data_IF_603803471141
#
_entry.id   IF_603803471141
#
_cell.length_a   1.000
_cell.length_b   1.000
_cell.length_c   1.000
_cell.angle_alpha   90.00
_cell.angle_beta   90.00
_cell.angle_gamma   90.00
#
_symmetry.space_group_name_H-M   'P 1'
#
loop_
_entity.id
_entity.type
_entity.pdbx_description
1 polymer ?
#
# COMPACT_ATOMS: atom_id res chain seq x y z
N UNK A 1 3.80 -16.45 45.80
CA UNK A 1 4.87 -16.46 44.68
C UNK A 1 4.55 -17.71 43.59
N UNK A 2 3.98 -19.08 43.71
CA UNK A 2 4.02 -19.90 42.73
C UNK A 2 2.66 -19.36 42.22
N UNK A 3 1.39 -19.12 42.88
CA UNK A 3 0.29 -19.23 42.68
C UNK A 3 0.28 -17.89 41.49
N UNK A 4 0.79 -16.41 41.91
CA UNK A 4 1.22 -15.75 40.95
C UNK A 4 1.83 -15.95 39.52
N UNK A 5 2.62 -16.45 39.53
CA UNK A 5 3.74 -17.21 38.72
C UNK A 5 2.36 -18.13 37.54
N UNK A 6 1.81 -19.08 38.11
CA UNK A 6 0.81 -19.34 37.38
C UNK A 6 0.13 -19.31 36.69
N UNK A 7 -0.85 -17.50 37.24
CA UNK A 7 -1.91 -16.80 37.30
C UNK A 7 -1.16 -15.90 35.57
N UNK A 8 -0.11 -15.91 35.60
CA UNK A 8 0.66 -15.03 34.56
C UNK A 8 0.94 -15.68 33.35
N UNK A 9 1.78 -17.01 34.02
CA UNK A 9 1.22 -18.30 32.41
C UNK A 9 -0.05 -18.72 31.80
N UNK A 10 -1.08 -18.83 33.05
CA UNK A 10 -2.24 -19.07 32.59
C UNK A 10 -2.66 -17.92 31.48
N UNK A 11 -2.78 -16.77 32.06
CA UNK A 11 -2.83 -15.29 31.22
C UNK A 11 -2.05 -15.42 29.80
N UNK A 12 -0.56 -15.45 29.68
CA UNK A 12 -0.01 -15.94 28.50
C UNK A 12 -0.22 -16.74 27.49
N UNK A 13 -0.91 -17.94 28.04
CA UNK A 13 -1.03 -18.91 27.07
C UNK A 13 -3.11 -18.84 26.72
N UNK A 14 -3.70 -18.30 27.59
CA UNK A 14 -5.12 -18.09 27.03
C UNK A 14 -4.58 -16.84 26.16
N UNK A 15 -4.09 -15.70 26.15
CA UNK A 15 -3.66 -14.84 25.00
C UNK A 15 -3.32 -15.49 23.61
N UNK A 16 -2.53 -16.32 23.62
CA UNK A 16 -1.97 -16.74 22.73
C UNK A 16 -3.02 -17.78 22.18
N UNK A 17 -3.92 -18.50 22.85
CA UNK A 17 -4.38 -19.34 22.00
C UNK A 17 -5.83 -18.29 21.64
N UNK A 18 -6.57 -17.24 21.97
CA UNK A 18 -7.76 -16.32 21.47
C UNK A 18 -6.47 -15.48 19.95
N UNK A 19 -5.40 -15.10 20.15
CA UNK A 19 -4.52 -14.49 18.91
C UNK A 19 -4.76 -15.61 17.53
N UNK A 20 -4.48 -16.92 18.40
CA UNK A 20 -4.35 -17.85 17.35
C UNK A 20 -5.55 -18.25 16.07
N UNK A 21 -6.70 -17.93 17.43
CA UNK A 21 -7.92 -18.37 16.67
C UNK A 21 -8.88 -17.24 16.39
N UNK A 22 -8.34 -15.60 16.80
CA UNK A 22 -9.14 -14.95 16.29
C UNK A 22 -8.57 -13.90 15.21
N UNK A 23 -7.53 -13.88 15.07
CA UNK A 23 -6.19 -13.25 14.52
C UNK A 23 -6.12 -14.00 13.00
N UNK A 24 -7.06 -13.14 11.96
CA UNK A 24 -6.82 -14.37 10.66
C UNK A 24 -5.13 -13.60 10.09
N UNK A 25 -4.92 -14.39 9.26
CA UNK A 25 -3.75 -14.28 7.97
C UNK A 25 -4.09 -13.03 6.97
N UNK A 26 -3.39 -11.58 7.37
CA UNK A 26 -3.96 -10.91 6.67
C UNK A 26 -3.71 -10.50 5.22
N UNK A 27 -3.71 -9.48 4.70
CA UNK A 27 -3.16 -9.66 3.44
C UNK A 27 -1.62 -8.39 3.26
N UNK A 28 -2.13 -7.74 4.33
CA UNK A 28 -0.84 -7.26 5.28
C UNK A 28 0.16 -8.07 5.40
N UNK A 29 0.13 -9.18 6.15
CA UNK A 29 1.52 -10.08 6.16
C UNK A 29 1.59 -10.90 5.09
N UNK A 30 0.81 -10.84 4.22
CA UNK A 30 1.40 -11.29 2.85
C UNK A 30 2.21 -10.28 2.11
N UNK A 31 2.03 -9.37 2.22
CA UNK A 31 3.03 -8.38 1.71
C UNK A 31 4.21 -7.74 2.85
N UNK A 32 4.33 -8.35 3.92
CA UNK A 32 5.50 -7.95 4.60
C UNK A 32 6.48 -9.37 4.89
N UNK A 33 5.88 -10.43 4.21
CA UNK A 33 6.30 -11.84 3.44
C UNK A 33 7.33 -11.96 2.65
N UNK A 34 6.31 -10.79 1.44
CA UNK A 34 6.78 -10.93 -0.10
C UNK A 34 8.47 -10.11 -0.03
N UNK A 35 7.92 -8.49 1.36
CA UNK A 35 9.36 -7.85 1.11
C UNK A 35 10.20 -8.64 1.94
N UNK A 36 10.07 -9.24 3.05
CA UNK A 36 11.68 -10.02 3.84
C UNK A 36 11.55 -11.30 2.89
N UNK A 37 11.03 -11.78 1.88
CA UNK A 37 11.44 -12.57 0.72
C UNK A 37 12.49 -12.05 -0.21
N UNK A 38 12.28 -11.12 -0.73
CA UNK A 38 13.01 -10.05 -1.48
C UNK A 38 14.28 -9.57 -0.71
N UNK A 39 14.16 -9.30 0.08
CA UNK A 39 15.23 -8.76 0.94
C UNK A 39 16.32 -9.77 1.70
N UNK A 40 15.80 -11.38 1.56
CA UNK A 40 16.68 -12.23 1.91
C UNK A 40 17.53 -12.37 0.57
N UNK A 41 16.58 -12.39 -0.21
CA UNK A 41 17.56 -12.37 -1.82
C UNK A 41 18.25 -11.39 -1.82
N UNK A 42 18.39 -10.07 -1.57
CA UNK A 42 19.56 -9.32 -1.41
C UNK A 42 19.18 -7.94 -1.18
N UNK A 43 19.90 -7.36 -1.73
CA UNK A 43 19.03 -5.50 -1.38
C UNK A 43 17.93 -5.05 -1.74
N UNK A 44 17.68 -4.53 -1.60
CA UNK A 44 16.13 -3.76 -2.42
C UNK A 44 16.78 -2.41 -2.81
N UNK A 45 16.97 -2.58 -4.11
CA UNK A 45 17.36 -1.13 -4.43
C UNK A 45 16.10 -0.01 -4.90
N UNK A 46 15.27 -0.41 -5.64
CA UNK A 46 13.79 -0.18 -6.10
C UNK A 46 12.69 -0.42 -5.57
N UNK A 47 12.07 0.39 -4.30
CA UNK A 47 11.06 0.47 -3.50
C UNK A 47 9.69 1.07 -4.34
N UNK A 48 8.36 -0.07 -4.52
CA UNK A 48 7.35 0.97 -4.58
C UNK A 48 6.48 0.85 -3.56
N UNK A 49 5.84 1.64 -2.64
CA UNK A 49 5.40 1.94 -2.19
C UNK A 49 3.59 2.92 -2.55
N UNK A 50 2.56 2.37 -1.74
CA UNK A 50 1.41 2.86 -2.49
C UNK A 50 0.01 2.04 -1.25
N UNK A 51 -1.07 2.36 -2.06
CA UNK A 51 -2.30 1.78 -1.87
C UNK A 51 -2.49 0.40 -2.85
N UNK A 52 -3.72 0.05 -2.67
CA UNK A 52 -4.46 -1.15 -3.14
C UNK A 52 -4.10 -0.67 -5.47
N UNK A 53 -4.05 0.64 -5.29
CA UNK A 53 -4.30 0.91 -7.08
C UNK A 53 -2.94 0.31 -7.30
N UNK A 54 -1.94 0.46 -7.04
CA UNK A 54 -0.33 0.74 -7.03
C UNK A 54 -0.18 -1.47 -6.96
N UNK A 55 -0.54 -1.75 -6.10
CA UNK A 55 -0.81 -3.30 -5.72
C UNK A 55 -1.12 -3.78 -7.27
N UNK A 56 -2.48 -4.18 -7.06
CA UNK A 56 -2.66 -4.25 -8.57
C UNK A 56 -2.38 -3.48 -9.76
N UNK A 57 -1.59 -2.45 -9.82
CA UNK A 57 -1.43 -1.51 -11.36
C UNK A 57 0.17 -2.35 -11.77
N UNK A 58 0.98 -2.53 -10.66
CA UNK A 58 2.67 -2.49 -10.87
C UNK A 58 2.81 -4.51 -10.85
N UNK A 59 3.56 -4.98 -11.67
CA UNK A 59 4.29 -6.10 -11.68
C UNK A 59 5.78 -6.05 -11.03
N UNK A 60 6.02 -6.48 -9.75
CA UNK A 60 7.47 -6.30 -9.21
C UNK A 60 8.37 -6.66 -10.19
N UNK A 61 7.90 -8.32 -10.83
CA UNK A 61 9.21 -8.48 -11.50
C UNK A 61 9.45 -8.02 -12.33
N UNK A 62 8.64 -7.24 -13.43
CA UNK A 62 8.55 -6.52 -14.53
C UNK A 62 9.59 -5.19 -14.50
N UNK A 63 9.27 -4.53 -12.71
CA UNK A 63 9.93 -3.32 -12.45
C UNK A 63 11.35 -4.18 -12.62
N UNK A 64 11.86 -4.87 -11.78
CA UNK A 64 13.09 -5.60 -11.51
C UNK A 64 13.62 -5.84 -12.74
N UNK A 65 12.76 -6.04 -13.52
CA UNK A 65 13.63 -6.62 -15.00
C UNK A 65 13.93 -5.22 -15.48
N UNK A 66 12.75 -4.24 -16.01
CA UNK A 66 13.04 -3.47 -16.65
C UNK A 66 14.10 -2.10 -16.12
N UNK A 67 14.27 -1.99 -15.04
CA UNK A 67 14.99 -0.94 -14.26
C UNK A 67 16.60 -1.53 -13.56
N UNK A 68 16.76 -3.19 -14.15
CA UNK A 68 18.28 -3.77 -13.47
C UNK A 68 18.13 -3.38 -11.83
N UNK A 69 17.11 -3.21 -11.60
CA UNK A 69 17.00 -2.91 -10.24
C UNK A 69 16.60 -4.35 -8.81
N UNK A 70 16.33 -4.78 -7.60
CA UNK A 70 16.21 -5.74 -7.18
C UNK A 70 14.96 -4.66 -6.33
N UNK A 71 13.55 -5.25 -7.14
CA UNK A 71 12.51 -4.11 -6.84
C UNK A 71 12.24 -5.03 -5.67
N UNK A 72 11.16 -4.08 -4.94
CA UNK A 72 9.72 -4.83 -3.80
C UNK A 72 8.57 -3.83 -4.45
N UNK A 73 7.35 -4.54 -4.53
CA UNK A 73 5.53 -3.59 -4.28
C UNK A 73 5.44 -3.92 -3.16
N UNK A 74 5.25 -2.74 -2.35
CA UNK A 74 4.96 -2.98 -0.85
C UNK A 74 3.78 -2.22 -0.94
N UNK A 75 2.46 -2.18 -1.02
CA UNK A 75 1.27 -1.58 -1.20
C UNK A 75 0.39 -2.16 0.10
N UNK A 76 0.30 -1.25 1.23
CA UNK A 76 -0.30 -1.95 2.03
C UNK A 76 -1.79 -1.17 1.37
N UNK A 77 -2.92 -2.48 1.83
CA UNK A 77 -4.50 -1.45 1.58
C UNK A 77 -4.89 -0.29 2.47
N UNK A 78 -4.79 0.54 1.58
CA UNK A 78 -5.77 2.06 2.38
C UNK A 78 -4.18 2.97 2.87
N UNK A 79 -3.03 2.37 2.76
CA UNK A 79 -1.67 3.31 3.38
C UNK A 79 -1.92 4.91 2.51
N UNK A 80 -1.63 5.60 3.47
CA UNK A 80 -1.79 7.26 3.49
C UNK A 80 -0.19 7.70 3.28
N UNK A 81 -0.15 9.07 3.12
CA UNK A 81 1.34 9.13 3.02
C UNK A 81 2.37 9.15 4.10
N UNK A 82 1.71 9.46 5.51
CA UNK A 82 2.08 9.13 6.83
C UNK A 82 2.26 7.73 6.68
N UNK A 83 1.72 6.46 7.05
CA UNK A 83 1.99 5.33 6.70
C UNK A 83 3.20 4.60 5.70
N UNK A 84 2.81 5.57 4.43
CA UNK A 84 4.17 5.48 3.45
C UNK A 84 5.41 5.83 3.76
N UNK A 85 5.66 6.98 4.44
CA UNK A 85 6.53 7.35 5.08
C UNK A 85 7.39 6.48 6.00
N UNK A 86 6.39 5.96 7.18
CA UNK A 86 6.85 5.11 8.13
C UNK A 86 7.91 3.47 7.59
N UNK A 87 6.60 3.27 6.24
CA UNK A 87 7.52 2.07 5.95
C UNK A 87 8.88 2.63 4.41
N UNK A 88 8.56 3.93 4.57
CA UNK A 88 10.32 4.19 4.22
C UNK A 88 11.31 3.94 4.45
N UNK A 89 11.18 4.36 6.08
CA UNK A 89 12.26 4.64 6.91
C UNK A 89 12.56 3.48 7.60
N UNK A 90 11.41 2.49 7.60
CA UNK A 90 11.87 1.17 7.92
C UNK A 90 12.59 0.18 6.73
N UNK A 91 12.04 0.17 5.75
CA UNK A 91 13.34 -0.09 4.43
C UNK A 91 14.42 0.43 4.17
N UNK A 92 14.53 1.71 4.57
CA UNK A 92 15.58 2.47 4.11
C UNK A 92 16.95 2.00 5.10
N UNK A 93 16.19 2.04 6.31
CA UNK A 93 17.20 1.21 7.26
C UNK A 93 17.78 0.00 7.70
N UNK A 94 17.11 -0.79 6.59
CA UNK A 94 18.31 -2.01 6.27
C UNK A 94 18.43 -2.34 5.11
N UNK A 95 18.30 -1.37 3.64
CA UNK A 95 18.67 -1.54 2.55
C UNK A 95 19.40 -0.27 1.74
N UNK A 96 19.70 -0.48 0.78
CA UNK A 96 20.05 0.91 0.04
C UNK A 96 19.79 1.16 -1.05
N UNK A 97 17.97 1.56 -0.52
CA UNK A 97 17.29 2.25 -1.78
C UNK A 97 17.94 3.28 -3.13
N UNK A 98 17.78 3.13 -4.26
CA UNK A 98 18.12 3.92 -5.26
C UNK A 98 17.05 4.87 -6.05
N UNK A 99 16.08 4.06 -6.06
CA UNK A 99 14.61 4.32 -6.63
C UNK A 99 13.80 4.21 -5.70
N UNK A 100 12.60 5.06 -5.08
CA UNK A 100 11.22 5.20 -4.74
C UNK A 100 10.46 5.59 -5.54
N UNK A 101 9.29 4.98 -5.45
CA UNK A 101 7.88 4.95 -6.55
C UNK A 101 7.16 5.45 -5.29
N UNK A 102 6.27 6.40 -5.19
CA UNK A 102 5.01 6.48 -3.82
C UNK A 102 3.66 6.39 -4.98
N UNK A 103 2.62 5.97 -4.74
CA UNK A 103 1.58 6.17 -5.02
C UNK A 103 0.71 7.05 -4.50
N UNK A 104 0.40 7.78 -5.94
CA UNK A 104 -1.07 8.75 -5.19
C UNK A 104 -2.41 8.84 -5.56
N UNK A 105 -2.89 8.23 -4.76
CA UNK A 105 -4.31 7.84 -5.09
C UNK A 105 -5.40 9.12 -4.80
N UNK A 106 -5.76 9.84 -6.18
CA UNK A 106 -6.30 10.93 -6.44
C UNK A 106 -8.11 10.79 -5.75
N UNK A 107 -8.68 9.51 -5.87
CA UNK A 107 -9.97 9.81 -5.32
C UNK A 107 -9.85 9.51 -3.17
N UNK A 108 -8.81 8.66 -3.09
CA UNK A 108 -8.08 8.88 -1.68
C UNK A 108 -8.02 9.75 -1.12
N UNK A 109 -7.56 10.84 -2.09
CA UNK A 109 -6.92 12.16 -1.46
C UNK A 109 -8.42 13.18 -1.52
N UNK A 110 -9.15 12.99 -2.38
CA UNK A 110 -10.12 14.25 -2.37
C UNK A 110 -11.29 13.80 -1.39
N UNK A 111 -11.19 11.84 -0.63
CA UNK A 111 -12.09 11.87 0.03
C UNK A 111 -12.11 12.96 1.32
N UNK A 112 -13.06 13.02 1.97
CA UNK A 112 -13.14 13.81 3.61
C UNK A 112 -12.12 12.93 4.54
N UNK A 113 -11.73 13.66 5.32
CA UNK A 113 -10.93 12.71 6.98
C UNK A 113 -11.34 11.69 7.08
N UNK A 114 -12.88 12.21 7.29
CA UNK A 114 -13.62 11.12 8.42
C UNK A 114 -14.05 9.77 7.21
N UNK A 115 -13.99 9.83 6.61
CA UNK A 115 -14.05 8.39 5.41
C UNK A 115 -12.40 7.54 5.39
N UNK A 116 -11.42 8.18 5.64
CA UNK A 116 -9.82 7.72 5.56
C UNK A 116 -9.50 7.21 7.25
N UNK A 117 -10.39 7.84 8.68
CA UNK A 117 -9.72 7.49 9.68
C UNK A 117 -9.88 5.89 9.94
N UNK A 118 -11.01 5.77 9.26
CA UNK A 118 -11.33 4.29 9.86
C UNK A 118 -10.44 3.38 9.29
N UNK A 119 -10.31 3.49 7.85
CA UNK A 119 -9.07 2.26 7.55
C UNK A 119 -7.63 2.54 7.73
N UNK A 120 -7.71 3.91 7.62
CA UNK A 120 -5.99 4.07 8.70
C UNK A 120 -5.90 3.24 9.96
N UNK A 121 -6.81 3.17 11.08
CA UNK A 121 -6.87 2.73 12.09
C UNK A 121 -6.45 1.74 11.88
N UNK A 122 -7.50 0.34 11.21
CA UNK A 122 -6.69 -0.77 10.99
C UNK A 122 -6.13 -1.33 10.36
N UNK A 123 -5.38 -0.30 9.37
CA UNK A 123 -3.80 -0.34 9.15
C UNK A 123 -2.78 -0.39 9.91
N UNK A 124 -2.70 1.03 10.44
CA UNK A 124 -1.99 0.93 12.10
C UNK A 124 -1.84 -0.31 12.89
N UNK A 125 -3.21 -0.84 13.36
CA UNK A 125 -2.82 -2.29 13.80
C UNK A 125 -2.14 -2.92 13.76
N UNK A 126 -2.14 -3.25 12.21
CA UNK A 126 -1.58 -4.11 11.13
C UNK A 126 -0.50 -4.13 11.38
N UNK A 127 -0.12 -3.07 11.22
CA UNK A 127 1.89 -2.76 11.41
C UNK A 127 2.10 -2.78 12.75
N UNK A 128 1.39 -2.17 13.70
CA UNK A 128 2.13 -2.40 15.05
C UNK A 128 2.15 -3.95 15.09
N UNK A 129 1.51 -4.49 14.91
CA UNK A 129 1.68 -6.18 15.05
C UNK A 129 3.10 -6.66 14.01
N UNK A 130 2.99 -6.38 13.21
CA UNK A 130 3.92 -7.11 11.96
C UNK A 130 5.55 -6.20 12.66
N UNK A 131 5.11 -4.84 13.17
CA UNK A 131 6.66 -4.20 13.52
C UNK A 131 6.92 -4.52 15.08
N UNK A 132 6.45 -5.13 15.79
CA UNK A 132 6.75 -5.64 17.23
C UNK A 132 7.80 -6.27 16.82
N UNK A 133 8.39 -7.15 16.37
CA UNK A 133 9.58 -8.01 15.60
C UNK A 133 10.70 -6.77 15.38
N UNK A 134 10.32 -5.63 14.98
CA UNK A 134 10.90 -4.50 14.33
C UNK A 134 11.87 -3.64 15.33
N UNK A 135 12.48 -3.67 15.42
CA UNK A 135 12.83 -2.45 16.83
C UNK A 135 12.47 -1.49 16.62
N UNK A 136 13.10 -0.53 15.41
CA UNK A 136 13.12 0.70 15.09
C UNK A 136 11.64 0.92 14.40
N UNK A 137 11.24 0.32 13.69
CA UNK A 137 9.65 0.37 13.30
C UNK A 137 8.91 0.44 14.54
N UNK A 138 8.82 -0.72 15.45
CA UNK A 138 8.41 -0.51 16.43
C UNK A 138 8.15 0.67 17.39
N UNK A 139 9.67 1.05 17.50
CA UNK A 139 10.01 2.37 18.68
C UNK A 139 9.02 3.82 17.59
N UNK A 140 9.56 3.91 16.43
CA UNK A 140 8.57 4.66 16.08
C UNK A 140 7.41 4.93 16.00
N UNK A 141 6.34 3.36 15.61
CA UNK A 141 4.85 3.16 15.82
C UNK A 141 4.74 3.52 17.27
N UNK A 142 5.45 3.30 17.93
CA UNK A 142 5.09 3.54 19.46
C UNK A 142 5.39 4.97 19.80
N UNK A 143 5.99 5.77 20.11
CA UNK A 143 6.33 6.61 20.34
C UNK A 143 4.94 7.72 19.59
N UNK A 144 4.65 7.00 18.36
CA UNK A 144 3.27 7.75 17.80
C UNK A 144 2.37 7.39 18.33
N UNK A 145 2.03 6.52 19.02
CA UNK A 145 0.50 6.15 19.23
C UNK A 145 0.69 5.20 20.53
N UNK A 146 1.21 5.48 20.90
CA UNK A 146 2.10 5.11 22.78
C UNK A 146 0.15 5.45 23.37
N UNK A 147 0.11 6.36 23.22
CA UNK A 147 -1.17 6.64 24.14
C UNK A 147 -2.24 6.11 24.06
N UNK A 148 -2.26 5.40 23.12
CA UNK A 148 -3.80 4.81 23.12
C UNK A 148 -3.50 2.81 22.91
N UNK A 149 -2.38 2.06 22.42
CA UNK A 149 -2.70 0.93 22.14
C UNK A 149 -1.32 0.18 22.35
N UNK A 150 -0.73 0.35 23.32
CA UNK A 150 -0.10 -0.67 24.11
C UNK A 150 -0.58 -2.17 24.35
N UNK A 151 -1.93 -1.70 25.00
CA UNK A 151 -3.04 -3.04 25.63
C UNK A 151 -3.51 -3.50 24.16
N UNK A 152 -3.85 -3.09 22.96
CA UNK A 152 -4.53 -3.62 22.02
C UNK A 152 -3.11 -4.14 21.03
N UNK A 153 -2.17 -4.55 21.30
CA UNK A 153 -0.59 -5.11 20.46
C UNK A 153 -1.09 -6.53 21.04
N UNK A 154 -0.68 -6.47 22.34
CA UNK A 154 -0.61 -7.48 23.18
C UNK A 154 -2.07 -8.58 23.27
N UNK A 155 -3.18 -7.51 22.96
CA UNK A 155 -4.33 -8.37 23.35
C UNK A 155 -5.30 -8.20 21.68
N UNK A 156 -4.05 -8.37 20.54
CA UNK A 156 -4.78 -8.44 19.28
C UNK A 156 -6.18 -8.97 18.84
N UNK A 157 -6.89 -10.29 19.93
CA UNK A 157 -8.02 -10.90 19.67
C UNK A 157 -8.94 -9.94 19.54
N UNK A 158 -8.64 -8.61 20.51
CA UNK A 158 -9.79 -7.44 20.94
C UNK A 158 -10.03 -6.91 19.70
N UNK A 159 -9.38 -6.98 18.74
CA UNK A 159 -9.85 -6.19 17.66
C UNK A 159 -9.98 -6.95 16.48
N UNK A 160 -10.49 -8.20 16.99
CA UNK A 160 -10.55 -9.12 15.94
C UNK A 160 -11.93 -9.96 16.81
N UNK A 161 -12.65 -8.98 17.44
CA UNK A 161 -13.52 -10.10 18.10
C UNK A 161 -14.97 -10.68 17.40
N UNK A 162 -15.61 -10.19 16.37
CA UNK A 162 -15.98 -10.84 15.40
C UNK A 162 -15.51 -11.93 14.67
N UNK A 163 -14.06 -12.15 14.39
CA UNK A 163 -13.67 -13.52 14.00
C UNK A 163 -14.32 -14.60 14.92
N UNK A 164 -14.92 -14.45 16.15
CA UNK A 164 -15.77 -15.33 17.07
C UNK A 164 -16.40 -16.51 16.06
N UNK A 165 -17.64 -15.87 15.11
CA UNK A 165 -18.28 -15.95 14.45
C UNK A 165 -17.44 -16.98 12.81
N UNK A 166 -16.85 -16.88 12.91
CA UNK A 166 -15.78 -17.44 11.64
C UNK A 166 -14.41 -17.71 12.41
N UNK A 167 -14.51 -18.53 12.86
CA UNK A 167 -12.79 -19.09 13.22
C UNK A 167 -12.97 -20.12 12.45
N UNK A 168 -13.63 -21.00 11.95
CA UNK A 168 -13.25 -21.66 10.64
C UNK A 168 -12.65 -21.13 9.28
N UNK A 169 -12.98 -20.04 9.24
CA UNK A 169 -12.48 -18.80 7.90
C UNK A 169 -10.78 -18.67 8.34
N UNK A 170 -11.06 -18.35 9.77
CA UNK A 170 -9.58 -17.82 10.14
C UNK A 170 -8.39 -19.09 10.05
N UNK A 171 -9.13 -20.09 10.56
CA UNK A 171 -8.21 -21.48 10.21
C UNK A 171 -7.73 -21.71 9.02
N UNK A 172 -8.69 -21.48 7.86
CA UNK A 172 -8.55 -21.63 6.61
C UNK A 172 -7.43 -20.66 6.30
N UNK A 173 -7.40 -19.75 6.35
CA UNK A 173 -6.51 -18.35 5.82
C UNK A 173 -5.27 -18.86 5.70
N UNK A 174 -4.93 -19.31 7.38
CA UNK A 174 -3.64 -19.67 8.07
C UNK A 174 -2.96 -21.36 7.70
N UNK A 175 -4.20 -22.27 6.88
CA UNK A 175 -3.76 -23.32 6.51
C UNK A 175 -3.50 -23.10 5.21
N UNK A 176 -4.07 -22.05 4.36
CA UNK A 176 -3.50 -21.95 3.30
C UNK A 176 -2.06 -20.91 3.02
N UNK A 177 -1.70 -20.46 3.97
CA UNK A 177 -0.43 -20.00 3.77
C UNK A 177 0.39 -21.26 4.07
N UNK A 178 0.09 -22.10 5.13
CA UNK A 178 0.85 -23.29 4.97
C UNK A 178 1.24 -24.12 3.84
N UNK A 179 0.61 -24.78 2.84
CA UNK A 179 0.04 -25.48 2.08
C UNK A 179 0.54 -25.05 0.98
N UNK A 180 0.05 -23.56 0.51
CA UNK A 180 0.61 -22.73 -0.78
C UNK A 180 0.88 -21.44 -0.54
N UNK A 181 2.70 -21.46 0.16
CA UNK A 181 2.92 -19.95 0.24
C UNK A 181 3.02 -19.43 -0.98
N UNK A 182 3.60 -19.95 -1.82
CA UNK A 182 3.49 -19.01 -3.21
C UNK A 182 2.23 -18.60 -3.80
N UNK A 183 1.32 -19.10 -3.83
CA UNK A 183 -0.44 -18.85 -4.09
C UNK A 183 -0.22 -17.00 -3.50
N UNK A 184 0.23 -17.01 -2.05
CA UNK A 184 -0.35 -16.41 -0.97
C UNK A 184 0.62 -14.66 -1.56
N UNK A 185 1.48 -15.14 -2.43
CA UNK A 185 2.68 -13.93 -2.94
C UNK A 185 2.01 -13.47 -4.14
N UNK A 186 1.58 -13.97 -4.81
CA UNK A 186 1.27 -14.03 -6.08
C UNK A 186 0.28 -13.41 -6.63
N UNK A 187 -0.45 -12.20 -6.05
CA UNK A 187 -1.26 -11.28 -6.15
C UNK A 187 -0.28 -9.67 -6.31
N UNK A 188 0.81 -9.96 -6.26
CA UNK A 188 2.02 -8.98 -6.97
C UNK A 188 2.61 -9.44 -7.92
N UNK A 189 2.89 -10.75 -7.97
CA UNK A 189 3.90 -11.28 -8.90
C UNK A 189 3.55 -12.56 -9.65
N UNK A 190 2.26 -11.66 -10.76
CA UNK A 190 2.00 -11.67 -12.24
C UNK A 190 1.19 -12.91 -12.33
N UNK A 191 0.49 -13.65 -11.31
CA UNK A 191 -0.57 -14.73 -11.84
C UNK A 191 -1.33 -13.84 -12.24
N UNK A 192 -2.50 -14.34 -13.63
CA UNK A 192 -3.32 -14.11 -14.41
C UNK A 192 -4.28 -13.81 -13.36
N UNK A 193 -5.23 -12.66 -13.24
CA UNK A 193 -6.03 -12.43 -12.18
C UNK A 193 -7.38 -13.17 -13.03
N UNK A 194 -8.22 -14.25 -12.94
CA UNK A 194 -8.75 -15.01 -13.45
C UNK A 194 -9.46 -13.92 -14.37
N UNK A 195 -9.06 -14.54 -16.22
CA UNK A 195 -9.62 -13.88 -17.14
C UNK A 195 -11.24 -14.19 -16.84
N UNK A 196 -12.20 -15.01 -16.35
CA UNK A 196 -13.39 -14.89 -15.88
C UNK A 196 -13.92 -13.46 -15.32
N UNK A 197 -13.39 -12.63 -14.96
CA UNK A 197 -13.36 -11.53 -14.24
C UNK A 197 -13.51 -10.30 -14.90
N UNK A 198 -12.91 -10.95 -16.23
CA UNK A 198 -12.51 -9.26 -17.45
C UNK A 198 -13.97 -8.77 -17.50
N UNK A 199 -14.87 -9.61 -18.06
CA UNK A 199 -16.00 -9.44 -18.88
C UNK A 199 -17.40 -8.11 -18.14
N UNK A 200 -17.36 -7.75 -17.07
CA UNK A 200 -18.23 -7.21 -16.27
C UNK A 200 -17.74 -5.83 -15.34
N UNK A 201 -16.65 -5.11 -15.46
CA UNK A 201 -16.59 -4.28 -14.50
C UNK A 201 -17.57 -3.80 -13.39
N UNK A 202 -18.25 -3.98 -12.74
CA UNK A 202 -19.20 -3.71 -11.68
C UNK A 202 -18.98 -2.38 -10.91
N UNK A 203 -19.28 -1.23 -11.88
CA UNK A 203 -19.20 0.24 -11.64
C UNK A 203 -20.12 1.19 -10.43
N UNK A 204 -19.87 0.66 -9.13
CA UNK A 204 -20.56 0.71 -8.46
C UNK A 204 -20.47 2.26 -8.10
N UNK A 205 -21.88 3.27 -9.32
CA UNK A 205 -21.34 4.43 -8.74
C UNK A 205 -21.90 4.90 -7.53
N UNK A 206 -23.30 4.64 -7.13
CA UNK A 206 -23.73 5.50 -5.97
C UNK A 206 -23.02 5.15 -4.71
N UNK A 207 -21.70 4.59 -4.33
CA UNK A 207 -20.73 4.71 -3.34
C UNK A 207 -19.47 5.61 -3.64
N UNK A 208 -19.34 5.31 -4.88
CA UNK A 208 -18.19 6.70 -5.27
C UNK A 208 -19.16 7.86 -5.63
N UNK A 209 -20.17 8.21 -5.77
CA UNK A 209 -21.27 9.72 -5.60
C UNK A 209 -21.60 10.05 -4.22
N UNK A 210 -21.91 9.12 -3.34
CA UNK A 210 -22.05 9.44 -2.09
C UNK A 210 -21.42 9.99 -0.94
N UNK A 211 -20.06 9.68 -1.35
CA UNK A 211 -18.92 10.58 -0.67
C UNK A 211 -18.73 11.80 -1.07
N UNK A 212 -18.39 12.32 0.26
CA UNK A 212 -18.08 13.52 0.32
C UNK A 212 -16.66 14.17 -0.51
N UNK A 213 -16.38 14.96 -1.32
CA UNK A 213 -15.35 14.83 -1.95
C UNK A 213 -14.67 16.44 -1.97
N UNK A 214 -13.39 17.42 -1.91
CA UNK A 214 -12.98 18.07 -2.08
C UNK A 214 -11.56 18.57 -3.12
N UNK A 215 -11.71 19.37 -3.95
CA UNK A 215 -10.29 19.61 -4.52
C UNK A 215 -9.44 19.97 -4.16
N UNK A 216 -9.21 20.22 -2.94
CA UNK A 216 -8.23 20.76 -2.21
C UNK A 216 -7.37 19.56 -1.72
N UNK A 217 -5.93 19.38 -2.17
CA UNK A 217 -4.71 18.56 -1.30
C UNK A 217 -4.90 19.11 -0.09
N UNK A 218 -4.85 17.79 0.95
CA UNK A 218 -4.75 17.37 2.44
C UNK A 218 -3.44 18.43 3.02
N UNK A 219 -3.49 19.26 3.35
CA UNK A 219 -2.34 20.08 3.85
C UNK A 219 -1.80 18.83 4.98
N UNK A 220 -2.48 18.19 5.59
CA UNK A 220 -1.93 16.82 6.72
C UNK A 220 -0.77 16.15 5.74
N UNK A 221 -1.66 15.54 5.12
CA UNK A 221 -0.97 14.27 3.65
C UNK A 221 -0.43 15.06 3.08
N UNK A 222 0.10 16.25 2.58
CA UNK A 222 1.06 16.98 1.59
C UNK A 222 2.55 17.16 2.45
N UNK A 223 2.24 17.06 3.99
CA UNK A 223 3.35 17.95 4.52
C UNK A 223 4.33 16.31 4.67
N UNK A 224 3.91 15.22 4.80
CA UNK A 224 4.39 13.75 4.96
C UNK A 224 5.00 13.08 3.72
N UNK A 225 4.08 13.82 2.24
CA UNK A 225 4.96 13.76 1.02
C UNK A 225 5.58 14.76 1.23
N UNK A 226 5.93 15.89 1.79
CA UNK A 226 7.29 16.83 1.91
C UNK A 226 8.39 16.31 2.86
N UNK A 227 7.69 15.22 3.73
CA UNK A 227 8.77 14.45 4.90
C UNK A 227 9.40 13.39 3.90
N UNK A 228 8.99 12.40 2.81
CA UNK A 228 9.30 11.68 2.20
C UNK A 228 10.66 12.44 1.32
N UNK A 229 10.17 13.42 0.28
CA UNK A 229 10.55 13.91 -0.30
C UNK A 229 12.37 14.26 0.41
N UNK A 230 11.92 14.79 1.75
CA UNK A 230 12.99 15.21 1.96
C UNK A 230 14.00 14.58 2.72
N UNK A 231 13.56 13.33 3.19
CA UNK A 231 14.47 12.02 3.63
C UNK A 231 15.09 11.45 2.35
N UNK A 232 14.53 11.11 1.27
CA UNK A 232 14.72 10.63 -0.12
C UNK A 232 15.75 11.37 -0.38
N UNK A 233 15.66 12.66 -0.27
CA UNK A 233 16.80 13.49 -0.81
C UNK A 233 18.55 13.45 -0.29
N UNK A 234 17.95 13.71 1.23
CA UNK A 234 18.89 13.51 2.08
C UNK A 234 19.83 11.95 2.14
N UNK A 235 18.18 10.91 1.49
CA UNK A 235 19.76 9.91 1.14
C UNK A 235 19.89 9.75 0.27
N UNK A 236 19.79 10.90 -0.98
CA UNK A 236 20.54 10.28 -1.95
C UNK A 236 19.50 9.22 -3.55
N UNK A 237 17.93 9.48 -2.82
CA UNK A 237 17.54 8.13 -3.45
C UNK A 237 16.33 9.10 -4.20
N UNK A 238 16.00 8.21 -5.64
CA UNK A 238 15.51 9.17 -6.60
C UNK A 238 14.40 9.28 -6.56
N UNK A 239 13.15 9.82 -6.34
CA UNK A 239 11.86 9.87 -5.88
C UNK A 239 10.90 10.04 -6.91
N UNK A 240 9.76 9.65 -7.16
CA UNK A 240 8.96 9.71 -7.49
C UNK A 240 7.79 9.36 -7.22
N UNK A 241 6.49 10.10 -7.34
CA UNK A 241 4.95 9.77 -7.19
C UNK A 241 4.64 9.65 -8.17
N UNK A 242 3.49 8.51 -7.94
CA UNK A 242 2.96 7.61 -9.24
C UNK A 242 1.28 8.47 -9.38
N UNK A 243 0.70 8.98 -10.01
CA UNK A 243 -0.70 9.77 -9.51
C UNK A 243 -1.39 8.15 -10.40
N UNK A 244 -1.96 7.27 -9.50
CA UNK A 244 -3.18 6.21 -10.11
C UNK A 244 -3.97 7.32 -11.18
N UNK A 245 -4.14 6.07 -11.92
CA UNK A 245 -5.22 6.68 -13.30
C UNK A 245 -6.45 5.90 -12.82
N UNK A 246 -7.64 6.77 -13.27
CA UNK A 246 -8.83 6.18 -13.15
C UNK A 246 -9.57 6.00 -14.31
N UNK A 247 -10.63 5.86 -14.55
CA UNK A 247 -11.26 5.26 -15.74
C UNK A 247 -12.15 6.40 -16.15
N UNK A 248 -12.27 6.53 -17.75
CA UNK A 248 -12.89 7.81 -18.00
C UNK A 248 -14.31 8.35 -17.15
N UNK A 249 -15.10 7.28 -17.12
CA UNK A 249 -16.93 7.25 -16.67
C UNK A 249 -16.67 7.83 -15.00
N UNK A 250 -15.34 7.63 -14.09
CA UNK A 250 -15.40 7.51 -13.26
C UNK A 250 -15.25 9.18 -13.10
N UNK A 251 -13.82 9.62 -13.57
CA UNK A 251 -13.75 11.33 -14.02
C UNK A 251 -14.75 12.30 -14.45
N UNK A 252 -15.70 11.48 -15.64
CA UNK A 252 -16.81 12.38 -16.00
C UNK A 252 -17.70 12.34 -14.44
N UNK A 253 -17.82 11.52 -14.21
CA UNK A 253 -18.95 11.39 -13.15
C UNK A 253 -18.48 12.12 -11.64
N UNK A 254 -17.41 12.41 -11.35
CA UNK A 254 -16.84 13.35 -10.21
C UNK A 254 -16.44 14.38 -10.83
N UNK A 255 -17.12 15.42 -10.56
CA UNK A 255 -16.97 16.94 -11.31
C UNK A 255 -15.64 17.51 -10.32
N UNK A 256 -15.31 17.08 -9.39
CA UNK A 256 -13.66 17.48 -8.86
C UNK A 256 -12.72 16.64 -9.08
N UNK A 257 -12.72 15.94 -9.71
CA UNK A 257 -11.50 15.11 -10.32
C UNK A 257 -10.67 16.03 -11.23
N UNK A 258 -10.65 16.15 -12.27
CA UNK A 258 -9.94 17.43 -12.68
C UNK A 258 -9.03 18.32 -12.12
N UNK A 259 -9.92 18.58 -11.10
CA UNK A 259 -9.08 20.22 -10.69
C UNK A 259 -8.15 19.82 -9.07
N UNK A 260 -8.93 18.24 -8.83
CA UNK A 260 -8.01 17.75 -7.83
C UNK A 260 -7.06 17.36 -8.32
N UNK A 261 -6.74 16.90 -9.35
CA UNK A 261 -5.91 16.02 -10.15
C UNK A 261 -4.88 17.65 -10.60
N UNK A 262 -5.40 18.03 -10.71
CA UNK A 262 -4.42 19.34 -11.46
C UNK A 262 -4.25 20.26 -10.46
N UNK A 263 -4.41 20.37 -9.36
CA UNK A 263 -4.28 21.08 -8.01
C UNK A 263 -2.85 20.02 -7.12
N UNK A 264 -3.16 18.47 -7.10
CA UNK A 264 -1.93 17.73 -6.73
C UNK A 264 -0.91 17.59 -7.62
N UNK A 265 -0.83 17.68 -9.50
CA UNK A 265 0.04 18.04 -10.09
C UNK A 265 0.85 19.30 -10.00
N UNK A 266 0.05 20.35 -9.78
CA UNK A 266 0.92 21.53 -9.57
C UNK A 266 1.54 21.65 -7.69
N UNK A 267 0.76 21.07 -7.00
CA UNK A 267 1.25 20.99 -5.40
C UNK A 267 2.42 20.33 -5.71
N UNK A 268 3.23 19.12 -6.65
CA UNK A 268 4.12 18.23 -6.44
C UNK A 268 5.16 19.24 -7.46
N UNK A 269 4.64 19.51 -8.48
CA UNK A 269 5.90 20.79 -8.65
C UNK A 269 6.14 21.67 -8.23
N UNK A 270 5.43 22.22 -7.49
CA UNK A 270 6.27 23.65 -6.88
C UNK A 270 6.81 22.92 -5.66
N UNK A 271 6.68 22.27 -5.59
CA UNK A 271 7.79 20.91 -4.23
C UNK A 271 8.64 20.51 -4.93
N UNK A 272 9.08 20.80 -6.32
CA UNK A 272 10.27 20.07 -6.84
C UNK A 272 10.18 18.37 -6.78
N UNK A 273 9.41 17.93 -7.20
CA UNK A 273 9.06 16.44 -6.43
C UNK A 273 8.50 15.84 -8.48
N UNK A 274 9.36 14.94 -8.76
CA UNK A 274 9.16 13.96 -9.84
C UNK A 274 7.38 13.45 -9.81
N UNK A 275 6.78 13.54 -10.80
CA UNK A 275 5.12 13.35 -10.91
C UNK A 275 5.14 12.79 -11.99
N UNK A 276 4.77 11.37 -11.46
CA UNK A 276 4.59 10.28 -13.18
C UNK A 276 2.89 10.91 -13.13
N UNK A 277 2.69 11.70 -14.16
CA UNK A 277 1.74 11.95 -15.27
C UNK A 277 0.79 10.95 -15.85
N UNK A 278 -0.09 10.21 -15.68
CA UNK A 278 -0.72 9.20 -15.89
C UNK A 278 -1.84 9.34 -16.94
N UNK A 279 -1.76 10.74 -17.35
CA UNK A 279 -2.88 11.07 -18.48
C UNK A 279 -1.62 11.91 -19.53
N UNK A 280 -0.61 11.86 -19.42
CA UNK A 280 0.32 11.89 -20.23
C UNK A 280 0.60 10.63 -21.37
N UNK A 281 -0.59 11.34 -22.62
CA UNK A 281 -0.41 10.10 -23.30
C UNK A 281 0.62 9.79 -24.52
N UNK A 282 2.16 10.26 -24.28
CA UNK A 282 3.20 9.60 -24.74
C UNK A 282 3.77 8.68 -23.79
N UNK A 283 3.27 8.67 -22.71
CA UNK A 283 4.08 7.31 -21.69
C UNK A 283 2.82 6.33 -21.62
N UNK A 284 1.65 6.72 -21.47
CA UNK A 284 0.39 6.22 -21.06
C UNK A 284 -1.07 6.37 -21.85
N UNK A 285 -0.29 5.46 -23.51
CA UNK A 285 -1.94 5.64 -24.42
C UNK A 285 -2.97 4.79 -23.84
N UNK A 286 -3.90 5.28 -23.79
CA UNK A 286 -4.94 4.52 -23.34
C UNK A 286 -5.91 4.53 -21.57
N UNK A 287 -4.96 5.22 -21.27
CA UNK A 287 -4.79 5.12 -19.46
C UNK A 287 -6.11 5.17 -19.20
N UNK A 288 -7.01 5.88 -19.10
CA UNK A 288 -8.39 6.15 -19.15
C UNK A 288 -9.89 5.48 -19.58
N UNK A 289 -9.30 4.17 -20.27
CA UNK A 289 -9.84 3.45 -21.01
C UNK A 289 -10.79 2.59 -20.05
N UNK A 290 -12.13 2.92 -20.03
CA UNK A 290 -12.99 2.22 -19.11
C UNK A 290 -12.80 -0.03 -18.79
N UNK A 291 -12.23 -0.06 -20.45
CA UNK A 291 -12.02 -1.58 -20.42
C UNK A 291 -10.82 -2.35 -19.77
N UNK A 292 -9.81 -1.26 -19.47
CA UNK A 292 -8.66 -1.54 -18.01
C UNK A 292 -8.71 -1.36 -16.91
N UNK A 293 -9.31 -1.36 -16.19
CA UNK A 293 -10.54 -1.38 -14.82
C UNK A 293 -10.97 -2.27 -14.82
N UNK A 294 -10.78 -2.36 -13.48
CA UNK A 294 -12.01 -3.52 -12.64
C UNK A 294 -13.17 -3.00 -12.03
N UNK A 295 -13.03 -1.86 -11.58
CA UNK A 295 -13.64 -0.92 -10.86
C UNK A 295 -13.85 0.82 -11.14
N UNK A 296 -14.71 1.23 -10.47
CA UNK A 296 -14.68 2.48 -10.08
C UNK A 296 -14.02 3.50 -10.20
N UNK A 297 -12.72 2.73 -8.94
CA UNK A 297 -12.00 3.56 -8.25
C UNK A 297 -10.58 3.65 -9.28
N UNK A 298 -10.41 2.61 -10.21
CA UNK A 298 -9.37 2.68 -11.06
C UNK A 298 -7.90 1.05 -10.55
N UNK A 299 -8.58 0.26 -9.79
CA UNK A 299 -7.73 -0.49 -10.49
C UNK A 299 -8.05 -1.27 -11.30
N UNK A 300 -6.88 -1.53 -11.62
CA UNK A 300 -6.08 -1.92 -13.73
C UNK A 300 -6.21 -3.82 -13.61
N UNK A 301 -7.17 -3.65 -14.52
CA UNK A 301 -6.90 -5.11 -15.01
C UNK A 301 -5.94 -5.92 -14.99
N UNK A 302 -5.74 -7.67 -15.24
CA UNK A 302 -4.92 -8.33 -15.26
C UNK A 302 -4.48 -7.58 -17.00
N UNK A 303 -5.12 -7.32 -17.73
CA UNK A 303 -4.55 -7.69 -19.25
C UNK A 303 -3.71 -6.04 -19.41
N UNK A 304 -4.24 -4.96 -19.03
CA UNK A 304 -3.28 -3.71 -19.03
C UNK A 304 -2.64 -3.76 -17.62
N UNK A 305 -2.55 -4.49 -17.19
CA UNK A 305 -1.28 -3.81 -15.59
C UNK A 305 0.21 -4.33 -16.35
N UNK A 306 0.51 -4.98 -17.24
CA UNK A 306 1.48 -5.28 -17.78
C UNK A 306 2.12 -4.00 -18.78
N UNK A 307 1.16 -3.44 -19.71
CA UNK A 307 2.09 -2.26 -20.43
C UNK A 307 1.95 -0.71 -19.42
N UNK A 308 0.82 -0.78 -18.44
CA UNK A 308 1.15 0.01 -17.73
C UNK A 308 2.44 -0.37 -16.99
N UNK A 309 2.73 -1.14 -16.27
CA UNK A 309 4.05 -1.32 -15.49
C UNK A 309 5.29 -0.88 -16.37
N UNK A 310 5.36 -1.51 -18.05
CA UNK A 310 6.16 -1.07 -18.94
C UNK A 310 6.65 0.53 -18.78
N UNK A 311 5.02 1.40 -18.98
CA UNK A 311 4.87 2.63 -19.15
C UNK A 311 5.88 3.36 -18.06
N UNK A 312 5.71 2.95 -16.81
CA UNK A 312 6.19 3.36 -15.77
C UNK A 312 7.45 3.24 -15.35
N UNK A 313 8.03 2.22 -15.93
CA UNK A 313 9.56 1.97 -16.25
C UNK A 313 10.16 2.99 -16.79
N UNK A 314 9.30 3.12 -18.61
CA UNK A 314 9.91 3.53 -19.24
C UNK A 314 9.96 5.54 -18.75
N UNK A 315 9.43 6.00 -18.44
CA UNK A 315 9.17 7.13 -17.27
C UNK A 315 10.53 7.38 -16.80
N UNK A 316 10.54 6.54 -15.89
CA UNK A 316 11.68 6.68 -14.56
C UNK A 316 12.89 6.39 -15.42
N UNK A 317 13.12 5.71 -16.42
CA UNK A 317 14.63 5.23 -16.72
C UNK A 317 15.00 6.91 -17.33
N UNK A 318 13.53 7.11 -18.34
CA UNK A 318 14.36 8.61 -19.33
C UNK A 318 14.08 9.63 -18.22
N UNK A 319 13.64 9.56 -17.17
CA UNK A 319 13.61 10.88 -16.03
C UNK A 319 14.37 10.80 -14.97
N UNK A 320 14.92 9.61 -14.49
CA UNK A 320 15.98 9.56 -13.68
C UNK A 320 16.97 10.06 -13.53
N UNK A 321 17.56 9.85 -12.04
CA UNK A 321 19.17 10.46 -12.41
C UNK A 321 20.04 9.02 -13.06
N UNK A 322 20.92 9.67 -13.73
CA UNK A 322 21.61 8.50 -14.69
C UNK A 322 22.79 8.43 -13.55
N UNK A 323 22.68 7.57 -13.00
CA UNK A 323 23.94 6.95 -11.97
C UNK A 323 25.01 6.24 -12.83
N UNK A 324 26.16 7.69 -13.50
CA UNK A 324 27.39 7.27 -13.54
C UNK A 324 28.04 6.03 -13.32
#
# INVERSE_FOLDING_TARGET
MIKSILFVVVLIISVLVMNFFLVPYSSLMKKFENYHRVERKGNIDCLVIGSSLEGDGLIQDVISRELGENAVVFTPQGANPEVEYLLLLDVVSRNKVRTAIFGWDVFQNMMSPYYRYPRSEQLNRELIKECWDDFELGKIMVSRYAEQRYSQSFFQFCSFQDNVKNIPGVLKSKKERRTNPEKLVLVSDGTPIDASNIHNPSFNFDKLLSDEYTDTVNPKDFEYVIKIRDFCRDKGIDLFFLAAPAPKVSIDAVKLYNSMYANSKKAFVDAEIKFIDTFDNFYFPFSTENSNFKDCYGHITGAYRKDYTLAVCRYIMENGVKNE
#
